data_IF_677801060034
#
_entry.id   IF_677801060034
#
_cell.length_a   1.000
_cell.length_b   1.000
_cell.length_c   1.000
_cell.angle_alpha   90.00
_cell.angle_beta   90.00
_cell.angle_gamma   90.00
#
_symmetry.space_group_name_H-M   'P 1'
#
loop_
_entity.id
_entity.type
_entity.pdbx_description
1 polymer ?
#
# COMPACT_ATOMS: atom_id res chain seq x y z
N UNK A 1 13.29 67.71 59.42
CA UNK A 1 14.66 67.39 57.72
C UNK A 1 14.71 65.80 58.44
N UNK A 2 15.53 65.08 58.98
CA UNK A 2 16.12 63.74 59.14
C UNK A 2 14.58 62.59 58.92
N UNK A 3 13.49 62.87 59.17
CA UNK A 3 12.39 61.64 58.71
C UNK A 3 12.41 62.28 57.22
N UNK A 4 12.69 62.73 56.69
CA UNK A 4 12.48 62.79 55.02
C UNK A 4 13.55 62.43 54.85
N UNK A 5 14.72 62.79 55.11
CA UNK A 5 16.31 62.08 54.37
C UNK A 5 16.12 60.85 54.75
N UNK A 6 15.59 60.07 55.69
CA UNK A 6 15.12 58.40 55.77
C UNK A 6 14.26 57.74 54.67
N UNK A 7 13.27 58.45 54.53
CA UNK A 7 12.20 58.22 53.94
C UNK A 7 12.51 58.29 52.05
N UNK A 8 13.66 58.77 51.88
CA UNK A 8 14.46 59.16 50.33
C UNK A 8 15.08 58.30 50.45
N UNK A 9 16.30 57.60 51.47
CA UNK A 9 17.47 56.65 51.65
C UNK A 9 16.07 55.26 51.47
N UNK A 10 15.16 54.73 52.20
CA UNK A 10 14.45 53.39 51.74
C UNK A 10 13.51 53.46 50.47
N UNK A 11 13.38 54.61 50.22
CA UNK A 11 12.95 54.65 48.41
C UNK A 11 14.50 54.39 47.55
N UNK A 12 15.25 54.65 47.65
CA UNK A 12 16.48 54.48 46.87
C UNK A 12 16.88 53.18 47.22
N UNK A 13 16.85 52.74 48.07
CA UNK A 13 17.36 50.88 48.81
C UNK A 13 15.76 50.32 47.98
N UNK A 14 14.66 50.25 48.02
CA UNK A 14 13.92 49.41 47.36
C UNK A 14 13.83 49.80 45.55
N UNK A 15 14.02 51.03 45.33
CA UNK A 15 14.74 51.13 43.38
C UNK A 15 16.14 50.28 43.60
N UNK A 16 16.94 50.10 44.15
CA UNK A 16 17.94 49.64 44.03
C UNK A 16 17.81 47.95 44.10
N UNK A 17 17.12 47.24 45.08
CA UNK A 17 16.79 46.36 45.07
C UNK A 17 15.45 45.60 43.96
N UNK A 18 14.90 46.78 43.64
CA UNK A 18 14.00 46.31 42.15
C UNK A 18 15.02 46.20 40.93
N UNK A 19 16.10 47.13 40.80
CA UNK A 19 17.05 46.79 39.86
C UNK A 19 17.91 45.97 39.72
N UNK A 20 17.98 45.27 41.15
CA UNK A 20 18.76 44.12 41.01
C UNK A 20 17.91 42.62 40.87
N UNK A 21 16.51 42.42 40.98
CA UNK A 21 15.90 42.02 40.85
C UNK A 21 15.69 41.69 39.05
N UNK A 22 15.38 43.08 38.55
CA UNK A 22 15.64 42.98 37.29
C UNK A 22 16.71 42.55 36.47
N UNK A 23 17.83 42.64 36.89
CA UNK A 23 19.07 41.99 36.80
C UNK A 23 19.62 40.80 36.44
N UNK A 24 18.97 40.17 37.99
CA UNK A 24 18.66 38.59 37.81
C UNK A 24 17.90 37.98 37.10
N UNK A 25 16.95 38.50 37.19
CA UNK A 25 15.75 38.14 35.83
C UNK A 25 16.66 37.80 34.21
N UNK A 26 17.10 38.65 33.93
CA UNK A 26 17.68 39.29 32.24
C UNK A 26 19.11 38.14 32.07
N UNK A 27 19.21 37.99 33.75
CA UNK A 27 20.14 36.93 33.82
C UNK A 27 19.62 35.56 33.29
N UNK A 28 18.91 35.23 34.10
CA UNK A 28 17.96 33.94 33.80
C UNK A 28 17.24 34.05 32.94
N UNK A 29 16.81 35.05 32.23
CA UNK A 29 16.11 34.74 31.05
C UNK A 29 17.76 34.45 29.36
N UNK A 30 18.99 34.95 29.80
CA UNK A 30 19.83 34.58 28.93
C UNK A 30 20.29 33.68 29.28
N UNK A 31 20.17 32.78 30.36
CA UNK A 31 21.05 31.52 30.61
C UNK A 31 19.88 30.15 29.89
N UNK A 32 18.95 30.57 30.61
CA UNK A 32 17.32 29.58 29.43
C UNK A 32 17.32 29.86 28.22
N UNK A 33 17.73 30.98 27.56
CA UNK A 33 17.87 30.78 26.38
C UNK A 33 19.34 30.23 25.39
N UNK A 34 20.39 30.17 26.08
CA UNK A 34 21.22 29.52 25.55
C UNK A 34 21.68 28.11 26.23
N UNK A 35 20.37 27.85 26.99
CA UNK A 35 20.28 26.25 27.14
C UNK A 35 20.11 25.87 25.93
N UNK A 36 18.07 26.52 25.94
CA UNK A 36 17.58 26.50 24.44
C UNK A 36 18.53 26.11 23.16
N UNK A 37 19.49 26.83 23.19
CA UNK A 37 20.50 27.35 21.59
C UNK A 37 21.21 25.77 21.80
N UNK A 38 21.91 25.37 23.17
CA UNK A 38 22.27 24.15 23.14
C UNK A 38 21.91 22.84 22.84
N UNK A 39 20.51 22.98 23.15
CA UNK A 39 19.15 21.88 22.75
C UNK A 39 18.75 21.90 21.45
N UNK A 40 18.61 23.03 20.80
CA UNK A 40 18.70 23.12 19.14
C UNK A 40 19.80 22.09 18.55
N UNK A 41 20.98 22.80 18.77
CA UNK A 41 22.11 22.34 18.49
C UNK A 41 22.39 20.97 18.69
N UNK A 42 22.03 20.63 19.46
CA UNK A 42 22.16 19.10 19.89
C UNK A 42 20.99 17.96 19.02
N UNK A 43 20.15 18.56 18.95
CA UNK A 43 18.74 17.87 17.86
C UNK A 43 19.18 18.55 16.79
N UNK A 44 19.88 19.21 16.19
CA UNK A 44 20.52 19.19 14.38
C UNK A 44 21.45 18.24 14.55
N UNK A 45 22.51 18.12 15.67
CA UNK A 45 23.66 16.91 15.43
C UNK A 45 23.12 15.42 15.88
N UNK A 46 22.17 14.97 16.07
CA UNK A 46 21.30 14.24 16.17
C UNK A 46 20.90 13.74 14.63
N UNK A 47 20.15 14.67 14.34
CA UNK A 47 19.33 14.51 12.89
C UNK A 47 19.98 14.20 11.97
N UNK A 48 21.43 15.03 12.06
CA UNK A 48 22.25 14.76 10.99
C UNK A 48 23.37 13.62 11.22
N UNK A 49 23.38 12.88 12.39
CA UNK A 49 23.67 11.17 12.49
C UNK A 49 23.17 10.48 11.97
N UNK A 50 21.78 10.74 12.67
CA UNK A 50 20.85 9.63 11.52
C UNK A 50 20.53 9.53 10.35
N UNK A 51 20.63 10.75 9.41
CA UNK A 51 20.87 10.87 8.19
C UNK A 51 22.44 9.94 7.86
N UNK A 52 23.14 10.51 8.61
CA UNK A 52 24.74 9.98 7.61
C UNK A 52 24.26 8.62 7.73
N UNK A 53 23.23 7.58 9.02
CA UNK A 53 23.50 6.16 9.24
C UNK A 53 22.58 6.01 8.03
N UNK A 54 21.40 6.62 7.66
CA UNK A 54 20.36 6.27 6.92
C UNK A 54 21.16 5.81 5.09
N UNK A 55 22.28 6.87 5.28
CA UNK A 55 23.29 7.20 3.73
C UNK A 55 23.96 5.90 4.13
N UNK A 56 24.29 5.25 4.92
CA UNK A 56 25.06 4.34 5.26
C UNK A 56 24.58 3.00 4.90
N UNK A 57 22.78 2.46 5.72
CA UNK A 57 22.08 1.49 5.20
C UNK A 57 21.91 1.54 3.67
N UNK A 58 21.46 2.70 3.05
CA UNK A 58 21.38 2.63 1.48
C UNK A 58 22.54 2.07 0.68
N UNK A 59 23.57 2.46 1.09
CA UNK A 59 25.00 1.94 0.53
C UNK A 59 24.73 0.02 0.43
N UNK A 60 25.18 -0.32 2.02
CA UNK A 60 24.70 -1.37 2.56
C UNK A 60 23.88 -2.21 1.40
N UNK A 61 22.76 -1.73 1.67
CA UNK A 61 21.44 -2.27 0.61
C UNK A 61 21.78 -2.30 -1.07
N UNK A 62 22.27 -1.43 -1.75
CA UNK A 62 23.14 -1.23 -2.52
C UNK A 62 24.10 -2.34 -3.05
N UNK A 63 24.87 -2.16 -1.49
CA UNK A 63 26.27 -3.01 -2.06
C UNK A 63 25.39 -5.13 -2.39
N UNK A 64 24.53 -5.17 -1.33
CA UNK A 64 23.90 -6.53 -1.59
C UNK A 64 23.01 -6.88 -2.82
N UNK A 65 22.18 -5.88 -3.17
CA UNK A 65 21.64 -5.91 -4.41
C UNK A 65 23.32 -6.12 -5.20
N UNK A 66 23.73 -5.25 -5.75
CA UNK A 66 25.01 -5.60 -6.56
C UNK A 66 25.41 -7.10 -6.55
N UNK A 67 25.76 -7.62 -5.46
CA UNK A 67 26.17 -9.15 -4.89
C UNK A 67 25.29 -10.15 -5.77
N UNK A 68 23.70 -9.83 -5.20
CA UNK A 68 22.89 -10.36 -6.02
C UNK A 68 22.87 -10.70 -7.53
N UNK A 69 22.58 -9.30 -8.04
CA UNK A 69 23.09 -9.19 -9.77
C UNK A 69 24.17 -9.83 -10.01
N UNK A 70 25.50 -9.68 -9.49
CA UNK A 70 26.56 -10.31 -9.98
C UNK A 70 26.01 -12.35 -9.51
N UNK A 71 25.60 -13.07 -8.41
CA UNK A 71 25.35 -14.00 -8.10
C UNK A 71 24.00 -14.49 -9.21
N UNK A 72 23.31 -13.97 -9.62
CA UNK A 72 22.26 -14.20 -10.66
C UNK A 72 23.12 -14.20 -12.06
N UNK A 73 23.90 -12.73 -11.79
CA UNK A 73 24.92 -13.61 -13.90
C UNK A 73 25.50 -15.15 -13.39
N UNK A 74 26.32 -15.11 -12.45
CA UNK A 74 27.56 -16.50 -12.69
C UNK A 74 25.79 -17.83 -12.64
N UNK A 75 24.89 -17.44 -12.11
CA UNK A 75 24.13 -18.66 -12.21
C UNK A 75 23.43 -18.72 -13.71
N UNK A 76 23.27 -17.89 -14.44
CA UNK A 76 22.80 -17.47 -16.11
C UNK A 76 23.85 -17.90 -17.01
N UNK A 77 25.39 -17.73 -16.40
CA UNK A 77 26.20 -17.99 -17.42
C UNK A 77 26.67 -19.98 -17.24
N UNK A 78 26.57 -20.12 -15.94
CA UNK A 78 26.58 -21.74 -15.38
C UNK A 78 25.29 -22.67 -16.03
N UNK A 79 24.17 -22.01 -16.47
CA UNK A 79 23.45 -22.32 -17.43
C UNK A 79 23.38 -22.50 -18.70
N UNK A 80 23.97 -21.29 -19.08
CA UNK A 80 24.51 -21.41 -20.61
C UNK A 80 25.05 -22.39 -20.95
N UNK A 81 26.33 -22.63 -20.20
CA UNK A 81 27.48 -23.79 -20.25
C UNK A 81 26.66 -24.96 -20.55
N UNK A 82 25.95 -25.34 -19.20
CA UNK A 82 24.65 -26.67 -19.29
C UNK A 82 24.03 -26.74 -20.57
N UNK A 83 23.80 -25.81 -20.96
CA UNK A 83 22.92 -25.65 -22.24
C UNK A 83 23.61 -26.18 -23.43
N UNK A 84 24.87 -25.32 -23.34
CA UNK A 84 25.61 -25.46 -24.84
C UNK A 84 26.51 -26.95 -24.72
N UNK A 85 26.63 -27.68 -23.69
CA UNK A 85 26.67 -29.05 -23.54
C UNK A 85 25.86 -30.06 -24.01
N UNK A 86 24.65 -29.69 -23.49
CA UNK A 86 23.44 -30.43 -23.77
C UNK A 86 23.19 -30.35 -25.44
N UNK A 87 23.23 -29.28 -26.56
CA UNK A 87 22.52 -28.84 -27.92
C UNK A 87 23.98 -29.79 -28.35
N UNK A 88 25.27 -29.66 -28.08
CA UNK A 88 26.43 -30.59 -28.95
C UNK A 88 26.30 -32.12 -29.05
N UNK A 89 25.86 -32.48 -27.61
CA UNK A 89 25.21 -34.17 -27.62
C UNK A 89 24.15 -34.52 -28.08
N UNK A 90 23.18 -33.22 -28.35
CA UNK A 90 21.77 -33.97 -29.08
C UNK A 90 21.97 -33.68 -30.79
N UNK A 91 22.79 -32.58 -30.91
CA UNK A 91 23.45 -32.79 -32.27
C UNK A 91 24.28 -33.62 -32.96
N UNK A 92 25.08 -34.30 -32.12
CA UNK A 92 25.95 -35.94 -32.67
C UNK A 92 24.80 -36.86 -32.55
N UNK A 93 23.78 -37.04 -31.79
CA UNK A 93 22.98 -38.08 -31.53
C UNK A 93 22.01 -38.01 -32.89
N UNK A 94 21.66 -36.56 -33.56
CA UNK A 94 20.57 -36.11 -34.63
C UNK A 94 20.88 -36.94 -35.86
N UNK A 95 22.44 -36.32 -35.72
CA UNK A 95 23.66 -36.82 -36.86
C UNK A 95 23.66 -38.13 -37.52
N UNK A 96 23.25 -39.13 -36.72
CA UNK A 96 23.22 -40.71 -36.48
C UNK A 96 22.33 -41.39 -36.84
N UNK A 97 20.96 -40.92 -36.52
CA UNK A 97 19.84 -40.98 -36.55
C UNK A 97 19.10 -40.55 -38.19
N UNK A 98 19.54 -39.42 -38.82
CA UNK A 98 19.28 -39.07 -39.86
C UNK A 98 19.94 -40.14 -40.84
N UNK A 99 20.98 -40.73 -40.64
CA UNK A 99 21.35 -41.75 -41.79
C UNK A 99 20.50 -42.79 -41.95
N UNK A 100 20.05 -43.16 -40.67
CA UNK A 100 19.35 -44.38 -40.51
C UNK A 100 17.58 -43.95 -41.20
N UNK A 101 17.16 -43.11 -41.20
CA UNK A 101 15.97 -43.12 -41.67
C UNK A 101 15.60 -41.98 -43.12
N UNK A 102 16.65 -41.91 -43.81
CA UNK A 102 16.59 -41.50 -45.55
C UNK A 102 16.57 -42.63 -46.26
N UNK A 103 16.99 -43.76 -45.95
CA UNK A 103 16.83 -45.22 -46.90
C UNK A 103 15.33 -45.52 -46.42
N UNK A 104 14.21 -45.16 -45.73
CA UNK A 104 12.90 -45.79 -45.25
C UNK A 104 12.01 -44.75 -45.59
N UNK A 105 11.71 -43.83 -46.09
CA UNK A 105 10.78 -42.43 -46.67
C UNK A 105 10.88 -42.48 -48.14
N UNK A 106 12.23 -42.56 -48.73
CA UNK A 106 12.16 -42.56 -50.36
C UNK A 106 11.56 -43.03 -51.36
N UNK A 107 10.54 -44.10 -50.47
CA UNK A 107 9.31 -45.41 -51.40
C UNK A 107 8.39 -44.74 -51.00
N UNK A 108 7.69 -44.00 -50.22
CA UNK A 108 6.36 -43.94 -49.95
C UNK A 108 5.86 -42.44 -50.56
N UNK A 109 6.87 -41.68 -50.65
CA UNK A 109 6.59 -40.05 -51.32
C UNK A 109 6.58 -39.82 -52.33
N UNK A 110 6.06 -40.67 -53.29
CA UNK A 110 5.68 -40.56 -54.45
C UNK A 110 4.18 -40.64 -54.51
N UNK A 111 3.75 -40.70 -54.25
CA UNK A 111 2.38 -40.96 -54.16
C UNK A 111 1.18 -39.41 -54.38
N UNK A 112 1.87 -38.39 -53.72
CA UNK A 112 0.55 -37.72 -52.64
C UNK A 112 1.15 -35.94 -52.93
N UNK A 113 1.71 -35.77 -54.06
CA UNK A 113 2.49 -35.00 -54.23
C UNK A 113 1.93 -33.65 -56.23
N UNK A 114 0.75 -34.44 -56.37
CA UNK A 114 0.63 -34.01 -57.38
C UNK A 114 -0.92 -33.50 -57.02
N UNK A 115 -1.17 -32.37 -56.34
CA UNK A 115 -2.54 -31.61 -56.24
C UNK A 115 -2.52 -30.86 -55.87
N UNK A 116 -1.94 -29.29 -55.86
CA UNK A 116 -2.70 -28.24 -55.10
C UNK A 116 -1.94 -27.40 -55.59
N UNK A 117 -2.05 -26.64 -56.99
CA UNK A 117 -2.44 -25.70 -57.37
C UNK A 117 -3.49 -24.92 -57.76
N UNK A 118 -4.72 -24.68 -56.80
CA UNK A 118 -5.48 -23.49 -57.27
C UNK A 118 -6.30 -23.08 -56.06
N UNK A 119 -6.88 -21.86 -56.04
CA UNK A 119 -8.08 -21.42 -55.55
C UNK A 119 -7.88 -20.69 -53.97
N UNK A 120 -7.54 -19.57 -53.58
CA UNK A 120 -8.10 -19.07 -52.53
C UNK A 120 -9.15 -19.07 -52.47
N UNK A 121 -9.30 -18.90 -50.90
CA UNK A 121 -10.69 -18.46 -50.19
C UNK A 121 -10.91 -18.17 -49.38
N UNK A 122 -12.08 -17.39 -48.38
CA UNK A 122 -12.20 -16.51 -47.59
C UNK A 122 -12.27 -17.12 -46.18
N UNK A 123 -11.91 -16.89 -44.83
CA UNK A 123 -11.98 -16.97 -43.72
C UNK A 123 -13.29 -16.53 -43.32
N UNK A 124 -13.88 -17.88 -42.38
CA UNK A 124 -15.32 -17.62 -41.79
C UNK A 124 -15.20 -17.75 -40.59
N UNK A 125 -16.02 -17.05 -39.84
CA UNK A 125 -15.86 -16.80 -38.11
C UNK A 125 -16.39 -18.21 -37.41
N UNK A 126 -16.26 -19.61 -37.75
CA UNK A 126 -16.75 -20.76 -37.41
C UNK A 126 -15.99 -21.07 -35.87
N UNK A 127 -14.76 -20.79 -35.93
CA UNK A 127 -13.37 -21.55 -35.19
C UNK A 127 -13.51 -20.88 -33.61
N UNK A 128 -14.17 -19.85 -32.80
CA UNK A 128 -14.47 -20.12 -31.45
C UNK A 128 -15.20 -21.08 -30.83
N UNK A 129 -16.24 -21.42 -31.52
CA UNK A 129 -17.23 -22.29 -30.39
C UNK A 129 -16.53 -23.99 -30.39
N UNK A 130 -15.83 -24.49 -31.25
CA UNK A 130 -14.87 -25.78 -31.23
C UNK A 130 -14.28 -25.86 -30.02
N UNK A 131 -13.28 -24.95 -30.03
CA UNK A 131 -12.04 -24.53 -28.80
C UNK A 131 -12.90 -24.72 -27.67
N UNK A 132 -13.92 -23.78 -27.02
CA UNK A 132 -14.44 -24.09 -26.20
C UNK A 132 -15.19 -25.70 -25.74
N UNK A 133 -15.53 -26.29 -26.53
CA UNK A 133 -15.96 -27.47 -26.70
C UNK A 133 -15.02 -28.81 -26.11
N UNK A 134 -14.19 -28.35 -27.13
CA UNK A 134 -12.64 -29.18 -26.45
C UNK A 134 -11.90 -29.01 -25.06
N UNK A 135 -12.11 -27.47 -24.91
CA UNK A 135 -11.50 -27.04 -23.52
C UNK A 135 -12.79 -27.35 -22.64
N UNK A 136 -14.38 -27.74 -22.68
CA UNK A 136 -15.13 -28.12 -21.66
C UNK A 136 -14.88 -29.82 -21.78
N UNK A 137 -14.18 -30.67 -22.83
CA UNK A 137 -14.17 -32.00 -22.90
C UNK A 137 -13.08 -32.17 -22.03
N UNK A 138 -11.97 -31.51 -21.98
CA UNK A 138 -10.72 -31.31 -21.27
C UNK A 138 -11.20 -31.72 -19.95
N UNK A 139 -11.71 -30.39 -19.37
CA UNK A 139 -12.14 -30.16 -17.66
C UNK A 139 -12.93 -31.33 -17.57
N UNK A 140 -14.17 -31.99 -18.40
CA UNK A 140 -14.64 -33.36 -17.92
C UNK A 140 -13.69 -34.62 -17.50
N UNK A 141 -12.88 -34.93 -18.85
CA UNK A 141 -11.85 -35.97 -18.67
C UNK A 141 -11.16 -35.69 -17.40
N UNK A 142 -10.58 -34.79 -17.13
CA UNK A 142 -9.96 -34.37 -15.47
C UNK A 142 -10.76 -34.10 -14.30
N UNK A 143 -12.04 -34.30 -14.60
CA UNK A 143 -12.86 -34.25 -12.87
C UNK A 143 -13.39 -36.13 -13.26
N UNK A 144 -13.16 -36.70 -14.28
CA UNK A 144 -13.60 -38.09 -14.07
C UNK A 144 -12.56 -39.00 -13.82
N UNK A 145 -11.68 -38.49 -14.01
CA UNK A 145 -10.32 -39.39 -13.40
C UNK A 145 -9.61 -39.21 -11.71
N UNK A 146 -10.50 -38.34 -11.71
CA UNK A 146 -10.04 -38.09 -10.27
C UNK A 146 -11.11 -38.39 -8.72
N UNK A 147 -12.25 -38.73 -9.57
CA UNK A 147 -13.44 -38.80 -8.62
C UNK A 147 -14.13 -39.82 -9.89
N UNK A 148 -14.41 -40.91 -9.19
CA UNK A 148 -14.95 -42.41 -10.00
C UNK A 148 -15.92 -42.13 -9.76
N UNK A 149 -16.78 -41.16 -10.12
CA UNK A 149 -18.28 -41.01 -10.07
C UNK A 149 -18.83 -40.30 -11.28
N UNK A 150 -19.62 -40.85 -12.35
CA UNK A 150 -20.40 -40.23 -13.17
C UNK A 150 -21.06 -39.19 -13.36
N UNK A 151 -20.76 -37.99 -13.45
CA UNK A 151 -21.39 -36.80 -13.78
C UNK A 151 -22.08 -36.49 -15.01
N UNK A 152 -23.55 -36.87 -14.79
CA UNK A 152 -24.40 -36.44 -15.65
C UNK A 152 -24.87 -35.25 -16.29
N UNK A 153 -24.80 -34.49 -17.28
CA UNK A 153 -24.55 -33.09 -17.96
C UNK A 153 -25.42 -32.52 -16.92
N UNK A 154 -25.29 -31.54 -15.91
CA UNK A 154 -26.21 -30.88 -15.08
C UNK A 154 -25.54 -29.34 -15.46
N UNK A 155 -26.23 -28.59 -16.10
CA UNK A 155 -25.84 -27.04 -16.18
C UNK A 155 -24.98 -26.42 -15.05
N UNK A 156 -23.65 -25.74 -15.85
CA UNK A 156 -22.61 -25.21 -15.02
C UNK A 156 -23.02 -24.87 -13.12
N UNK A 157 -23.97 -23.87 -13.03
CA UNK A 157 -25.33 -23.86 -11.97
C UNK A 157 -25.37 -24.99 -10.69
N UNK A 158 -24.76 -26.24 -11.11
CA UNK A 158 -25.27 -27.50 -9.94
C UNK A 158 -24.13 -27.94 -10.02
N UNK A 159 -23.31 -27.63 -10.78
CA UNK A 159 -21.70 -28.21 -10.48
C UNK A 159 -20.87 -27.11 -9.40
N UNK A 160 -21.62 -26.24 -9.62
CA UNK A 160 -21.12 -25.05 -8.25
C UNK A 160 -21.56 -25.47 -7.22
N UNK A 161 -23.00 -25.87 -6.97
CA UNK A 161 -23.91 -26.12 -5.54
C UNK A 161 -22.98 -27.37 -4.86
N UNK A 162 -22.73 -28.48 -6.13
CA UNK A 162 -22.19 -29.65 -5.59
C UNK A 162 -20.34 -29.70 -4.96
N UNK A 163 -19.87 -28.63 -5.51
CA UNK A 163 -18.73 -28.07 -4.91
C UNK A 163 -18.76 -27.39 -3.55
N UNK A 164 -19.69 -26.71 -2.97
CA UNK A 164 -20.05 -26.29 -2.10
C UNK A 164 -20.37 -27.16 -0.80
N UNK A 165 -20.80 -28.35 -1.07
CA UNK A 165 -21.40 -29.41 0.04
C UNK A 165 -19.68 -30.56 0.07
N UNK A 166 -19.22 -30.94 -0.93
CA UNK A 166 -18.04 -31.42 -0.49
C UNK A 166 -16.96 -30.02 0.33
N UNK A 167 -16.78 -28.92 0.68
CA UNK A 167 -16.48 -28.25 1.37
C UNK A 167 -16.93 -28.03 2.87
N UNK A 168 -18.06 -28.52 2.87
CA UNK A 168 -18.82 -28.58 3.90
C UNK A 168 -18.60 -29.90 4.51
N UNK A 169 -18.33 -31.11 4.47
CA UNK A 169 -17.85 -32.30 5.02
C UNK A 169 -16.09 -32.40 5.86
N UNK A 170 -15.46 -31.32 5.49
CA UNK A 170 -14.55 -31.20 5.39
C UNK A 170 -14.40 -30.66 7.47
N UNK A 171 -15.54 -30.00 7.79
CA UNK A 171 -15.76 -28.86 8.78
C UNK A 171 -16.13 -29.57 10.14
N UNK A 172 -15.96 -31.37 10.39
CA UNK A 172 -15.96 -31.98 11.46
C UNK A 172 -15.46 -31.55 12.92
N UNK A 173 -14.68 -30.94 12.55
CA UNK A 173 -13.71 -31.00 13.90
C UNK A 173 -13.90 -29.26 14.30
N UNK A 174 -14.24 -28.74 15.67
CA UNK A 174 -13.81 -27.28 16.20
C UNK A 174 -13.25 -26.90 15.73
N UNK A 175 -12.02 -27.39 15.96
CA UNK A 175 -10.13 -26.66 16.00
C UNK A 175 -10.21 -26.51 14.46
N UNK A 176 -11.18 -27.13 13.13
CA UNK A 176 -10.28 -26.76 11.49
C UNK A 176 -11.27 -25.23 11.13
N UNK A 177 -12.61 -25.12 12.41
CA UNK A 177 -13.07 -24.41 12.11
C UNK A 177 -12.94 -22.76 12.65
N UNK A 178 -12.39 -22.96 13.81
CA UNK A 178 -11.59 -21.98 14.74
C UNK A 178 -10.07 -21.90 14.47
N UNK A 179 -9.63 -22.18 13.42
CA UNK A 179 -8.02 -22.13 13.33
C UNK A 179 -7.37 -21.17 13.91
N UNK A 180 -6.54 -21.53 14.67
CA UNK A 180 -5.79 -20.02 15.76
C UNK A 180 -4.31 -19.57 14.38
N UNK A 181 -5.14 -18.00 14.07
CA UNK A 181 -4.44 -17.46 13.28
C UNK A 181 -2.78 -17.23 13.79
N UNK A 182 -2.23 -16.97 13.26
CA UNK A 182 -0.58 -16.92 13.23
C UNK A 182 -0.77 -15.10 14.12
N UNK A 183 -0.43 -15.08 15.38
CA UNK A 183 -0.18 -13.83 15.94
C UNK A 183 1.07 -13.01 16.20
N UNK A 184 2.14 -13.34 15.31
CA UNK A 184 3.13 -12.73 14.81
C UNK A 184 3.98 -12.06 15.71
N UNK A 185 3.84 -12.13 17.04
CA UNK A 185 4.31 -11.62 18.25
C UNK A 185 3.22 -10.52 18.92
N UNK A 186 2.46 -9.77 18.21
CA UNK A 186 1.51 -8.95 18.10
C UNK A 186 2.04 -7.67 17.56
N UNK A 187 3.68 -7.83 16.74
CA UNK A 187 3.92 -6.55 15.86
C UNK A 187 3.78 -6.74 14.58
N UNK A 188 3.61 -8.19 14.13
CA UNK A 188 3.10 -8.38 12.82
C UNK A 188 1.92 -8.42 12.45
N UNK A 189 1.81 -7.81 10.87
CA UNK A 189 0.24 -7.46 10.31
C UNK A 189 0.09 -8.66 9.24
N UNK A 190 -1.01 -9.17 8.74
CA UNK A 190 -1.16 -9.71 7.45
C UNK A 190 -1.41 -8.61 6.39
N UNK A 191 -0.64 -8.79 5.70
CA UNK A 191 -0.55 -8.37 4.23
C UNK A 191 -1.56 -7.98 3.47
N UNK A 192 -2.34 -6.76 3.19
CA UNK A 192 -3.07 -6.61 2.03
C UNK A 192 -4.58 -6.59 3.54
N UNK A 193 -4.98 -6.98 3.97
CA UNK A 193 -5.83 -6.46 5.23
C UNK A 193 -5.35 -4.83 5.83
N UNK A 194 -6.36 -4.24 6.41
CA UNK A 194 -6.28 -3.02 7.28
C UNK A 194 -5.84 -3.21 8.30
N UNK A 195 -4.63 -2.86 8.68
CA UNK A 195 -3.99 -2.76 10.19
C UNK A 195 -4.23 -2.41 11.14
N UNK A 196 -5.22 -1.34 11.12
CA UNK A 196 -6.26 -1.10 12.00
C UNK A 196 -7.24 -2.04 12.41
N UNK A 197 -7.72 -2.24 11.50
CA UNK A 197 -8.73 -3.20 11.95
C UNK A 197 -7.93 -4.61 12.50
N UNK A 198 -7.32 -4.75 11.64
CA UNK A 198 -6.20 -6.45 12.69
C UNK A 198 -5.64 -6.25 14.03
N UNK A 199 -5.44 -4.71 14.31
CA UNK A 199 -4.47 -4.36 15.79
C UNK A 199 -5.99 -4.35 16.47
N UNK A 200 -7.09 -3.93 16.20
CA UNK A 200 -8.01 -3.86 16.97
C UNK A 200 -9.06 -5.37 17.70
N UNK A 201 -8.64 -6.16 16.69
CA UNK A 201 -8.74 -7.86 16.67
C UNK A 201 -8.23 -8.64 17.27
N UNK A 202 -7.45 -8.22 17.44
CA UNK A 202 -5.77 -9.18 17.54
C UNK A 202 -5.25 -8.85 18.74
N UNK A 203 -5.42 -7.21 19.38
CA UNK A 203 -4.30 -6.49 20.72
C UNK A 203 -4.46 -7.44 21.84
N UNK A 204 -5.30 -8.00 22.04
CA UNK A 204 -5.60 -8.52 23.59
C UNK A 204 -4.94 -9.09 24.23
N UNK A 205 -4.03 -9.83 23.49
CA UNK A 205 -3.18 -10.98 24.42
C UNK A 205 -1.95 -10.92 24.52
N UNK A 206 -1.80 -10.22 23.78
CA UNK A 206 0.07 -9.29 23.46
C UNK A 206 0.10 -8.06 24.50
N UNK A 207 -1.19 -7.29 24.06
CA UNK A 207 -1.17 -6.03 25.01
C UNK A 207 -0.83 -6.28 26.55
N UNK A 208 -1.64 -7.71 27.36
CA UNK A 208 -1.75 -8.06 28.67
C UNK A 208 -0.29 -8.50 28.61
N UNK A 209 0.15 -9.26 27.78
CA UNK A 209 1.48 -9.87 28.34
C UNK A 209 2.59 -8.64 28.22
N UNK A 210 2.69 -7.83 27.31
CA UNK A 210 3.25 -6.28 27.36
C UNK A 210 3.30 -5.57 28.75
N UNK A 211 2.08 -5.59 28.91
CA UNK A 211 1.68 -4.78 30.18
C UNK A 211 2.77 -5.53 31.76
N UNK A 212 2.56 -6.80 31.91
CA UNK A 212 3.15 -7.49 33.01
C UNK A 212 4.47 -7.77 32.60
N UNK A 213 5.25 -7.41 31.77
CA UNK A 213 6.57 -7.31 31.17
C UNK A 213 7.28 -6.56 31.07
N UNK A 214 6.83 -5.85 30.99
CA UNK A 214 7.37 -3.99 30.54
C UNK A 214 7.76 -3.44 31.87
N UNK A 215 9.28 -2.94 31.93
CA UNK A 215 9.75 -1.49 33.28
C UNK A 215 8.97 -0.89 32.88
N UNK A 216 8.67 -0.32 34.06
CA UNK A 216 7.82 1.33 34.04
C UNK A 216 8.61 2.23 32.81
N UNK A 217 9.65 2.26 32.83
CA UNK A 217 10.42 3.34 31.89
C UNK A 217 10.29 2.70 30.53
N UNK A 218 10.50 1.96 30.01
CA UNK A 218 9.91 1.00 28.82
C UNK A 218 8.54 1.06 28.48
N UNK A 219 7.52 0.97 29.24
CA UNK A 219 6.36 1.66 29.31
C UNK A 219 5.95 3.04 28.82
N UNK A 220 6.38 4.25 29.60
CA UNK A 220 6.93 5.20 29.26
C UNK A 220 7.07 5.53 27.64
N UNK A 221 8.52 5.57 27.11
CA UNK A 221 8.95 5.05 26.34
C UNK A 221 8.19 5.01 24.89
N UNK A 222 7.12 3.29 25.23
CA UNK A 222 6.61 2.95 24.38
C UNK A 222 5.06 3.66 24.25
N UNK A 223 4.19 4.48 25.16
CA UNK A 223 3.63 5.28 25.19
C UNK A 223 3.85 6.65 24.42
N UNK A 224 5.31 7.55 24.42
CA UNK A 224 5.79 8.34 23.55
C UNK A 224 5.63 8.11 22.26
N UNK A 225 5.91 6.57 22.09
CA UNK A 225 6.04 6.11 20.45
C UNK A 225 4.78 6.07 19.41
N UNK A 226 3.96 5.65 20.63
CA UNK A 226 2.39 5.92 20.42
C UNK A 226 1.49 6.95 20.26
N UNK A 227 2.24 8.04 21.27
CA UNK A 227 1.51 9.47 21.39
C UNK A 227 1.55 10.11 19.71
N UNK A 228 3.25 9.84 19.16
CA UNK A 228 4.21 10.23 18.35
C UNK A 228 2.53 9.63 16.70
N UNK A 229 2.84 8.36 16.86
CA UNK A 229 1.55 7.57 15.85
C UNK A 229 0.20 8.19 15.81
N UNK A 230 0.17 8.07 16.78
CA UNK A 230 -2.03 8.88 17.18
C UNK A 230 -1.49 10.43 16.77
N UNK A 231 -0.44 11.21 17.03
CA UNK A 231 -0.14 12.55 15.96
C UNK A 231 -0.35 12.37 14.58
N UNK A 232 0.30 11.65 14.32
CA UNK A 232 0.53 11.33 12.51
C UNK A 232 -0.36 10.86 11.88
N UNK A 233 -1.44 9.88 12.35
CA UNK A 233 -2.93 8.93 12.07
C UNK A 233 -3.64 10.74 12.23
N UNK A 234 -4.20 11.19 13.59
CA UNK A 234 -4.91 12.89 13.82
C UNK A 234 -4.70 13.27 12.23
N UNK A 235 -3.29 13.77 11.99
CA UNK A 235 -2.79 15.14 10.81
C UNK A 235 -3.28 13.82 9.77
N UNK A 236 -2.96 12.74 9.46
CA UNK A 236 -3.29 12.47 7.82
C UNK A 236 -4.82 12.00 7.82
N UNK A 237 -5.69 12.13 8.87
CA UNK A 237 -6.89 11.75 8.80
C UNK A 237 -7.78 13.07 8.69
N UNK A 238 -7.12 14.07 9.50
CA UNK A 238 -7.55 15.58 9.53
C UNK A 238 -7.51 16.32 7.84
N UNK A 239 -6.13 16.06 6.93
CA UNK A 239 -5.79 15.94 5.47
C UNK A 239 -6.30 15.50 4.83
N UNK A 240 -7.03 14.42 4.95
CA UNK A 240 -7.79 13.14 4.30
C UNK A 240 -9.27 13.34 4.23
N UNK A 241 -9.80 14.49 5.32
CA UNK A 241 -11.19 14.49 5.42
C UNK A 241 -12.27 14.67 4.03
N UNK A 242 -13.16 14.09 4.25
CA UNK A 242 -13.90 14.70 3.16
C UNK A 242 -14.58 15.40 2.68
N UNK A 243 -14.97 16.29 1.51
CA UNK A 243 -14.55 17.53 1.12
C UNK A 243 -16.44 18.55 2.03
N UNK A 244 -17.14 17.78 2.26
CA UNK A 244 -18.56 17.87 3.33
C UNK A 244 -18.44 18.73 4.38
N UNK A 245 -16.97 18.15 5.40
CA UNK A 245 -16.78 18.58 6.11
C UNK A 245 -15.50 19.67 6.11
N UNK A 246 -15.24 20.69 5.11
CA UNK A 246 -14.35 20.44 4.94
C UNK A 246 -14.95 22.40 4.64
N UNK A 247 -13.92 23.45 5.44
CA UNK A 247 -14.02 24.98 4.86
C UNK A 247 -13.90 25.19 3.20
N UNK A 248 -14.41 25.51 2.61
CA UNK A 248 -14.07 26.74 1.29
C UNK A 248 -11.96 26.69 1.16
N UNK A 249 -11.84 27.48 2.21
CA UNK A 249 -10.38 27.88 2.35
C UNK A 249 -9.70 26.84 2.26
N UNK A 250 -10.05 25.90 3.01
CA UNK A 250 -9.01 24.26 2.96
C UNK A 250 -9.38 23.54 1.95
N UNK A 251 -10.21 23.76 0.79
CA UNK A 251 -10.26 22.93 -0.11
C UNK A 251 -9.49 22.74 -1.20
N UNK A 252 -8.73 21.54 -1.10
CA UNK A 252 -7.25 21.55 -2.19
C UNK A 252 -7.51 20.93 -3.27
N UNK A 253 -7.01 20.98 -4.53
CA UNK A 253 -7.47 20.55 -5.56
C UNK A 253 -8.10 18.82 -6.14
N UNK A 254 -7.43 18.13 -4.86
CA UNK A 254 -7.34 16.86 -4.80
C UNK A 254 -8.76 16.73 -4.46
N UNK A 255 -9.38 17.58 -3.52
CA UNK A 255 -10.45 17.69 -2.63
C UNK A 255 -11.63 18.33 -4.05
N UNK A 256 -11.44 19.13 -5.22
CA UNK A 256 -11.88 19.34 -5.91
C UNK A 256 -12.37 18.26 -7.20
N UNK A 257 -11.39 17.65 -6.94
CA UNK A 257 -11.51 16.60 -7.86
C UNK A 257 -12.40 14.98 -7.42
N UNK A 258 -12.07 14.81 -5.93
CA UNK A 258 -13.72 14.40 -5.39
C UNK A 258 -14.85 14.83 -5.43
N UNK A 259 -14.90 16.34 -5.55
CA UNK A 259 -16.26 16.83 -5.68
C UNK A 259 -16.73 16.59 -6.72
N UNK A 260 -15.49 16.47 -7.64
CA UNK A 260 -16.08 16.37 -9.65
C UNK A 260 -16.46 14.88 -10.10
N UNK A 261 -16.12 13.89 -8.92
CA UNK A 261 -15.99 12.35 -9.63
C UNK A 261 -17.64 12.38 -8.55
N UNK A 262 -17.99 12.84 -7.21
CA UNK A 262 -18.79 12.67 -6.58
C UNK A 262 -20.29 12.80 -7.00
N UNK A 263 -19.74 14.04 -8.15
CA UNK A 263 -21.33 14.61 -9.27
C UNK A 263 -21.37 14.16 -10.31
N UNK A 264 -20.27 12.97 -10.13
CA UNK A 264 -20.09 12.78 -12.03
C UNK A 264 -19.75 14.10 -12.98
N UNK A 265 -19.19 14.82 -12.45
CA UNK A 265 -19.42 16.24 -13.88
C UNK A 265 -17.74 15.89 -14.37
N UNK A 266 -17.85 16.48 -15.53
CA UNK A 266 -16.44 15.73 -16.21
C UNK A 266 -16.23 17.14 -17.33
N UNK A 267 -15.55 17.67 -17.43
CA UNK A 267 -14.79 19.42 -18.11
C UNK A 267 -13.71 18.86 -19.11
N UNK A 268 -13.79 19.01 -20.32
CA UNK A 268 -12.85 19.38 -20.99
C UNK A 268 -12.93 21.02 -21.42
N UNK A 269 -11.36 20.89 -21.72
CA UNK A 269 -10.81 22.25 -21.64
C UNK A 269 -9.97 22.82 -20.31
N UNK A 270 -9.38 24.10 -20.52
CA UNK A 270 -8.20 24.41 -19.67
C UNK A 270 -8.92 25.41 -19.00
N UNK A 271 -8.14 25.99 -18.21
CA UNK A 271 -9.01 26.90 -17.22
C UNK A 271 -9.96 26.74 -16.38
N UNK A 272 -10.65 26.12 -15.52
CA UNK A 272 -12.03 26.00 -15.44
C UNK A 272 -12.28 26.71 -14.01
N UNK A 273 -13.30 27.29 -13.74
CA UNK A 273 -13.53 27.94 -12.82
C UNK A 273 -14.10 26.48 -11.61
N UNK A 274 -13.71 26.68 -10.58
CA UNK A 274 -13.86 25.61 -9.23
C UNK A 274 -15.79 25.84 -9.38
N UNK A 275 -16.11 24.77 -9.06
CA UNK A 275 -17.87 24.46 -9.02
C UNK A 275 -18.20 24.89 -7.69
N UNK A 276 -19.39 25.36 -7.19
CA UNK A 276 -19.88 25.79 -6.28
C UNK A 276 -20.69 24.69 -5.55
N UNK A 277 -20.44 24.40 -4.40
CA UNK A 277 -21.03 23.54 -3.46
C UNK A 277 -21.84 23.65 -2.87
N UNK A 278 -22.36 25.02 -2.48
CA UNK A 278 -23.60 25.46 -1.79
C UNK A 278 -24.04 26.84 -2.41
N UNK A 279 -25.20 27.82 -2.22
CA UNK A 279 -25.49 28.71 -2.77
C UNK A 279 -24.69 29.98 -1.78
N UNK A 280 -24.68 29.89 -0.62
CA UNK A 280 -23.82 30.48 0.24
C UNK A 280 -22.49 31.39 -0.63
N UNK A 281 -21.52 30.16 -1.53
CA UNK A 281 -20.60 30.57 -1.65
C UNK A 281 -20.68 31.23 -3.18
N UNK A 282 -21.60 31.07 -3.68
CA UNK A 282 -21.83 31.62 -5.08
C UNK A 282 -22.03 33.47 -4.94
N UNK A 283 -21.38 33.72 -3.84
CA UNK A 283 -21.33 35.48 -4.11
C UNK A 283 -22.66 36.11 -4.63
N UNK A 284 -23.38 35.66 -4.67
CA UNK A 284 -24.69 36.32 -5.79
C UNK A 284 -25.53 37.28 -4.89
N UNK A 285 -26.03 38.32 -5.45
CA UNK A 285 -26.95 39.03 -4.79
C UNK A 285 -27.41 38.81 -3.88
N UNK A 286 -28.03 39.42 -2.37
CA UNK A 286 -29.12 38.88 -1.69
C UNK A 286 -30.11 38.89 -1.93
N UNK A 287 -30.80 39.52 -2.90
CA UNK A 287 -31.79 39.84 -3.87
C UNK A 287 -32.34 38.18 -4.87
N UNK A 288 -30.99 37.49 -5.33
CA UNK A 288 -31.28 36.48 -6.10
C UNK A 288 -31.21 35.47 -5.14
N UNK A 289 -30.40 35.49 -4.31
CA UNK A 289 -30.07 34.29 -3.32
C UNK A 289 -31.62 34.23 -2.79
N UNK A 290 -32.31 35.44 -2.09
CA UNK A 290 -33.80 35.14 -1.50
C UNK A 290 -34.68 34.18 -2.25
N UNK A 291 -34.78 34.62 -3.74
CA UNK A 291 -35.47 34.42 -4.93
C UNK A 291 -35.27 32.72 -4.71
N UNK A 292 -33.93 32.38 -5.03
CA UNK A 292 -33.91 30.62 -5.15
C UNK A 292 -34.49 29.89 -4.34
N UNK A 293 -34.05 30.49 -3.07
CA UNK A 293 -34.54 30.17 -1.37
C UNK A 293 -35.93 29.86 -1.70
N UNK A 294 -36.52 30.89 -1.86
CA UNK A 294 -38.38 30.97 -1.88
C UNK A 294 -38.95 29.70 -3.01
N UNK A 295 -38.15 29.60 -3.84
CA UNK A 295 -38.86 28.53 -4.99
C UNK A 295 -38.31 27.00 -4.70
N UNK A 296 -37.35 27.25 -3.60
CA UNK A 296 -36.92 25.62 -2.66
C UNK A 296 -35.69 24.96 -3.71
N UNK A 297 -35.29 25.38 -4.45
CA UNK A 297 -33.91 24.90 -4.96
C UNK A 297 -32.38 25.09 -3.99
N UNK A 298 -32.81 23.98 -3.07
CA UNK A 298 -32.08 23.63 -1.57
C UNK A 298 -30.96 23.06 -2.52
N UNK A 299 -29.79 22.84 -2.19
CA UNK A 299 -28.77 21.41 -2.45
C UNK A 299 -29.03 21.00 -1.11
N UNK A 300 -29.03 19.34 -1.46
CA UNK A 300 -29.20 18.38 -0.41
C UNK A 300 -28.18 17.47 0.11
#
# INVERSE_FOLDING_TARGET
>A
MKKREEQVAKQREAQKALLEKRKAFIQDAKRTEKERDREREKERKDREREREREREREKDTERDKDRERGRRSRSRDREGRRSRSRERRSRSRERRSRSRERRSRSREKRQDAEKIDRNGEVKDERETDKDLEKLNEAIRQRLYIKVGIVIWPVSFSVALLLYSTKFLILKLADIYDRRHEVQFFGRGSIAGMDVNAQKKQKSEFYANLMEKRRTKEEKQQEELRLAGVKKKEKKEAFDNRHWTQKSLDQMTERDWRIFREDFNISIKGGRVPKPLRNWEEAGLPAEVFDVIMKIGYKVS
#
